data_IF_796347602023
#
_entry.id   IF_796347602023
#
_cell.length_a   1.000
_cell.length_b   1.000
_cell.length_c   1.000
_cell.angle_alpha   90.00
_cell.angle_beta   90.00
_cell.angle_gamma   90.00
#
_symmetry.space_group_name_H-M   'P 1'
#
loop_
_entity.id
_entity.type
_entity.pdbx_description
1 polymer ?
#
# COMPACT_ATOMS: atom_id res chain seq x y z
N UNK A 1 7.05 5.00 8.68
CA UNK A 1 7.54 4.59 9.94
C UNK A 1 7.17 5.29 11.01
N UNK A 2 7.21 6.83 10.96
CA UNK A 2 6.68 7.92 11.97
C UNK A 2 4.99 7.58 11.75
N UNK A 3 4.63 7.82 10.79
CA UNK A 3 3.19 7.21 10.91
C UNK A 3 2.46 6.45 11.38
N UNK A 4 2.88 4.94 11.14
CA UNK A 4 1.77 3.76 11.89
C UNK A 4 2.66 4.39 13.55
N UNK A 5 3.57 4.64 13.62
CA UNK A 5 4.17 5.31 15.15
C UNK A 5 2.70 6.76 16.00
N UNK A 6 2.66 7.32 14.82
CA UNK A 6 1.96 8.56 15.17
C UNK A 6 0.30 7.79 15.26
N UNK A 7 -0.09 7.18 14.45
CA UNK A 7 -1.76 6.40 14.74
C UNK A 7 -1.79 5.87 15.93
N UNK A 8 -0.57 5.26 16.70
CA UNK A 8 -0.95 4.71 17.97
C UNK A 8 -0.83 5.71 18.86
N UNK A 9 -0.38 7.22 18.55
CA UNK A 9 0.12 7.54 19.71
C UNK A 9 -1.26 8.82 19.84
N UNK A 10 -1.73 8.61 18.74
CA UNK A 10 -3.30 9.09 18.31
C UNK A 10 -4.50 8.79 18.82
N UNK A 11 -4.48 6.99 19.10
CA UNK A 11 -5.36 6.68 19.57
C UNK A 11 -6.02 6.55 20.82
N UNK A 12 -5.36 7.15 21.94
CA UNK A 12 -5.72 7.18 23.28
C UNK A 12 -7.10 7.66 23.74
N UNK A 13 -7.48 7.80 23.10
CA UNK A 13 -9.32 8.72 23.54
C UNK A 13 -10.27 7.59 23.51
N UNK A 14 -10.09 6.84 24.59
CA UNK A 14 -12.00 6.15 25.08
C UNK A 14 -12.61 5.34 24.34
N UNK A 15 -12.42 3.77 24.23
CA UNK A 15 -13.91 3.33 24.14
C UNK A 15 -14.27 2.28 25.08
N UNK A 16 -15.18 2.25 25.11
CA UNK A 16 -15.79 0.63 26.73
C UNK A 16 -15.84 0.15 26.37
N UNK A 17 -15.17 -1.25 26.84
CA UNK A 17 -14.95 -2.35 27.19
C UNK A 17 -16.67 -3.34 26.49
N UNK A 18 -16.76 -4.22 25.32
CA UNK A 18 -17.05 -5.36 25.30
C UNK A 18 -17.40 -5.57 24.20
N UNK A 19 -15.74 -6.55 23.36
CA UNK A 19 -15.73 -7.61 22.82
C UNK A 19 -14.29 -8.42 22.40
N UNK A 20 -14.06 -9.27 23.14
CA UNK A 20 -12.82 -9.87 22.24
C UNK A 20 -11.33 -9.28 21.27
N UNK A 21 -9.45 -9.37 22.36
CA UNK A 21 -9.04 -9.38 22.22
C UNK A 21 -8.68 -7.89 20.82
N UNK A 22 -9.22 -7.16 20.46
CA UNK A 22 -8.72 -6.31 19.23
C UNK A 22 -7.63 -6.11 19.04
N UNK A 23 -7.12 -7.36 17.86
CA UNK A 23 -6.11 -7.16 17.22
C UNK A 23 -6.18 -6.47 16.50
N UNK A 24 -4.86 -5.11 16.27
CA UNK A 24 -5.20 -4.34 15.30
C UNK A 24 -3.48 -4.39 14.28
N UNK A 25 -3.51 -4.83 13.14
CA UNK A 25 -2.33 -4.80 12.30
C UNK A 25 -2.60 -3.36 11.67
N UNK A 26 -1.31 -2.58 11.92
CA UNK A 26 -1.09 -1.62 11.25
C UNK A 26 -0.36 -1.59 9.59
N UNK A 27 -0.71 -1.62 8.44
CA UNK A 27 0.47 -2.00 7.46
C UNK A 27 0.53 -0.57 6.74
N UNK A 28 1.33 0.23 6.72
CA UNK A 28 1.99 1.10 6.18
C UNK A 28 2.79 0.55 4.80
N UNK A 29 1.98 1.35 3.91
CA UNK A 29 2.71 1.73 2.26
C UNK A 29 3.31 2.97 2.25
N UNK A 30 4.76 2.70 2.45
CA UNK A 30 5.67 4.44 2.41
C UNK A 30 5.89 3.90 0.85
N UNK A 31 6.32 4.81 0.03
CA UNK A 31 6.38 4.66 -0.97
C UNK A 31 7.51 6.20 -1.32
N UNK A 32 8.67 5.27 -1.75
CA UNK A 32 9.86 6.49 -2.57
C UNK A 32 9.54 6.11 -4.07
N UNK A 33 9.37 7.21 -4.81
CA UNK A 33 9.10 7.09 -6.61
C UNK A 33 9.80 5.81 -6.86
N UNK A 34 10.93 4.75 -6.83
CA UNK A 34 11.07 3.77 -7.44
C UNK A 34 11.35 2.37 -5.97
N UNK A 35 10.73 2.64 -4.97
CA UNK A 35 10.57 1.64 -4.03
C UNK A 35 9.17 1.75 -3.36
N UNK A 36 8.90 0.87 -3.15
CA UNK A 36 7.50 0.47 -1.95
C UNK A 36 8.52 -0.02 -0.74
N UNK A 37 8.27 0.96 0.64
CA UNK A 37 8.55 -0.05 1.64
C UNK A 37 6.81 -0.19 2.79
N UNK A 38 7.20 -1.39 3.08
CA UNK A 38 5.73 -1.78 3.33
C UNK A 38 6.22 -2.50 5.25
N UNK A 39 5.75 -2.04 5.84
CA UNK A 39 5.79 -2.45 7.42
C UNK A 39 4.42 -2.94 8.13
N UNK A 40 4.43 -3.63 8.58
CA UNK A 40 3.12 -3.99 9.49
C UNK A 40 3.62 -3.78 11.19
N UNK A 41 2.59 -3.18 11.72
CA UNK A 41 2.77 -3.14 13.61
C UNK A 41 1.28 -3.86 13.91
N UNK A 42 1.83 -5.01 14.83
CA UNK A 42 1.10 -5.42 15.85
C UNK A 42 0.63 -4.92 16.84
N UNK A 43 -0.64 -4.61 17.30
CA UNK A 43 -1.16 -4.52 18.68
C UNK A 43 -2.12 -5.25 19.86
N UNK A 44 -2.16 -5.64 20.63
CA UNK A 44 -2.56 -6.32 20.96
C UNK A 44 -2.91 -5.64 22.91
N UNK A 45 -4.40 -5.46 22.96
CA UNK A 45 -4.60 -5.04 24.50
C UNK A 45 -3.52 -4.31 25.24
N UNK A 46 -3.14 -3.04 24.97
CA UNK A 46 -2.34 -2.14 25.43
C UNK A 46 -0.72 -2.88 25.65
N UNK A 47 -0.11 -3.58 24.84
CA UNK A 47 1.08 -4.04 24.39
C UNK A 47 1.58 -4.13 23.10
N UNK A 48 2.54 -3.00 22.56
CA UNK A 48 2.76 -3.25 21.39
C UNK A 48 3.87 -4.05 21.26
N UNK A 49 3.91 -5.08 20.92
CA UNK A 49 4.96 -5.69 20.37
C UNK A 49 5.18 -5.89 19.13
N UNK A 50 6.37 -4.92 18.77
CA UNK A 50 6.86 -4.81 17.81
C UNK A 50 7.77 -5.39 17.06
N UNK A 51 6.97 -6.36 16.67
CA UNK A 51 7.46 -7.08 14.86
C UNK A 51 7.72 -6.36 13.77
N UNK A 52 8.51 -5.20 13.55
CA UNK A 52 8.44 -4.48 12.59
C UNK A 52 9.29 -5.89 11.09
N UNK A 53 8.37 -6.06 10.34
CA UNK A 53 8.77 -6.48 9.13
C UNK A 53 9.05 -5.78 8.37
N UNK A 54 10.51 -5.28 7.74
CA UNK A 54 10.80 -4.30 6.47
C UNK A 54 10.80 -4.85 5.31
N UNK A 55 9.97 -4.87 4.32
CA UNK A 55 9.94 -5.07 2.68
C UNK A 55 9.96 -4.09 2.44
N UNK A 56 11.10 -4.42 1.20
CA UNK A 56 11.80 -3.32 0.07
C UNK A 56 10.78 -4.15 -1.10
N UNK A 57 9.96 -3.30 -1.64
CA UNK A 57 9.97 -3.97 -3.51
C UNK A 57 10.18 -2.70 -4.38
N UNK A 58 10.10 -2.90 -5.65
CA UNK A 58 10.44 -1.91 -6.38
C UNK A 58 8.58 -1.95 -7.69
N UNK A 59 8.17 -0.66 -7.88
CA UNK A 59 7.53 -0.22 -8.52
C UNK A 59 7.41 -0.43 -9.65
N UNK A 60 7.25 -1.76 -10.30
CA UNK A 60 7.35 -2.63 -11.34
C UNK A 60 6.56 -3.39 -11.61
N UNK A 61 5.97 -3.38 -12.67
CA UNK A 61 5.24 -4.76 -13.11
C UNK A 61 5.55 -4.96 -14.68
N UNK A 62 5.27 -6.19 -14.89
CA UNK A 62 5.71 -6.84 -16.12
C UNK A 62 4.96 -7.52 -16.12
N UNK A 63 3.74 -7.17 -17.89
CA UNK A 63 3.02 -7.86 -18.42
C UNK A 63 3.05 -8.89 -19.55
N UNK A 64 1.87 -9.52 -19.73
CA UNK A 64 2.01 -10.27 -21.07
C UNK A 64 1.74 -9.26 -22.26
N UNK A 65 1.89 -9.61 -23.07
CA UNK A 65 2.17 -9.25 -24.53
C UNK A 65 0.53 -8.22 -25.09
N UNK A 66 -0.54 -8.81 -24.76
CA UNK A 66 -1.90 -8.24 -24.46
C UNK A 66 -1.92 -7.10 -23.37
N UNK A 67 -1.43 -6.81 -22.61
CA UNK A 67 -1.00 -6.12 -21.12
C UNK A 67 -2.64 -6.80 -20.56
N UNK A 68 -3.20 -7.38 -20.16
CA UNK A 68 -4.52 -8.18 -19.85
C UNK A 68 -3.70 -8.87 -18.68
N UNK A 69 -2.51 -9.24 -18.43
CA UNK A 69 -2.03 -10.16 -17.08
C UNK A 69 -0.83 -9.87 -16.61
N UNK A 70 -0.93 -9.19 -15.30
CA UNK A 70 0.58 -9.17 -14.60
C UNK A 70 1.48 -10.86 -14.85
N UNK A 71 2.19 -10.78 -15.32
CA UNK A 71 3.35 -12.09 -15.59
C UNK A 71 4.22 -11.84 -13.91
N UNK A 72 4.92 -10.42 -13.74
CA UNK A 72 5.48 -11.17 -12.59
C UNK A 72 5.28 -9.29 -12.52
N UNK A 73 5.91 -8.84 -11.03
CA UNK A 73 6.00 -7.52 -9.88
C UNK A 73 7.47 -7.26 -9.31
N UNK A 74 7.70 -6.26 -8.72
CA UNK A 74 8.57 -5.87 -7.91
C UNK A 74 10.65 -6.06 -8.66
N UNK A 75 11.51 -6.39 -8.03
CA UNK A 75 12.66 -6.74 -8.58
C UNK A 75 12.67 -8.06 -9.76
N UNK A 76 11.97 -8.96 -10.13
CA UNK A 76 11.82 -9.67 -11.37
C UNK A 76 11.31 -8.78 -12.35
N UNK A 77 10.31 -8.03 -12.11
CA UNK A 77 10.05 -7.02 -12.88
C UNK A 77 10.72 -6.47 -13.62
N UNK A 78 11.59 -6.06 -13.01
CA UNK A 78 12.21 -4.60 -13.27
C UNK A 78 14.28 -5.04 -13.87
N UNK A 79 14.27 -6.45 -13.34
CA UNK A 79 15.30 -7.34 -13.77
C UNK A 79 15.44 -8.13 -14.95
N UNK A 80 14.01 -8.00 -15.35
CA UNK A 80 13.83 -8.71 -16.95
C UNK A 80 13.78 -7.94 -18.18
N UNK A 81 15.15 -8.11 -18.66
CA UNK A 81 16.05 -7.83 -19.86
C UNK A 81 15.07 -7.99 -21.33
N UNK A 82 14.11 -8.88 -21.22
CA UNK A 82 13.60 -9.40 -22.57
C UNK A 82 13.34 -8.14 -23.04
N UNK A 83 12.39 -8.40 -24.28
CA UNK A 83 11.63 -7.36 -25.30
C UNK A 83 10.83 -6.51 -24.28
N UNK A 84 9.84 -6.94 -23.52
CA UNK A 84 8.84 -6.34 -22.81
C UNK A 84 9.46 -5.07 -21.67
N UNK A 85 9.65 -3.85 -22.05
CA UNK A 85 10.41 -2.93 -21.14
C UNK A 85 9.37 -3.05 -19.44
N UNK A 86 9.67 -2.93 -18.11
CA UNK A 86 8.73 -2.94 -17.69
C UNK A 86 7.88 -1.52 -17.64
N UNK A 87 6.61 -1.83 -16.62
CA UNK A 87 5.73 -0.80 -16.95
C UNK A 87 6.05 -0.10 -15.02
N UNK A 88 6.44 1.00 -14.88
CA UNK A 88 7.28 1.45 -13.93
C UNK A 88 6.83 3.37 -13.92
N UNK A 89 6.95 3.80 -13.03
CA UNK A 89 7.04 5.08 -12.46
C UNK A 89 5.53 5.62 -12.89
N UNK A 90 4.97 4.25 -12.77
CA UNK A 90 2.75 5.18 -13.39
C UNK A 90 2.36 5.52 -11.68
N UNK A 91 2.98 5.99 -10.38
CA UNK A 91 2.48 6.85 -9.44
C UNK A 91 2.60 8.27 -10.44
N UNK A 92 3.80 8.47 -11.15
CA UNK A 92 3.86 9.93 -11.30
C UNK A 92 2.36 10.61 -12.01
N UNK A 93 1.64 9.70 -12.23
CA UNK A 93 0.59 10.04 -12.52
C UNK A 93 -0.52 10.76 -11.59
N UNK A 94 -0.54 10.67 -10.40
CA UNK A 94 -0.89 11.12 -9.09
C UNK A 94 -0.29 12.38 -9.02
N UNK A 95 0.80 12.75 -9.44
CA UNK A 95 1.26 14.53 -8.96
C UNK A 95 0.92 15.18 -9.77
N UNK A 96 1.38 16.52 -9.16
CA UNK A 96 0.71 17.56 -9.95
C UNK A 96 1.77 18.14 -11.04
N UNK A 97 2.97 17.23 -11.56
CA UNK A 97 3.49 17.40 -12.67
C UNK A 97 2.93 17.51 -14.05
N UNK A 98 3.73 18.38 -14.85
CA UNK A 98 2.42 18.38 -15.73
C UNK A 98 2.54 17.69 -16.96
N UNK A 99 1.75 16.77 -17.71
CA UNK A 99 1.59 15.79 -18.15
C UNK A 99 2.32 15.41 -19.33
N UNK A 100 2.99 16.66 -19.70
CA UNK A 100 4.18 16.07 -20.92
C UNK A 100 5.58 15.72 -19.98
N UNK A 101 5.72 15.80 -18.81
CA UNK A 101 7.03 14.97 -17.84
C UNK A 101 6.31 13.68 -17.43
N UNK A 102 5.09 13.46 -17.29
CA UNK A 102 4.47 11.96 -16.87
C UNK A 102 5.26 10.54 -18.02
N UNK A 103 5.66 9.64 -17.35
CA UNK A 103 5.60 8.52 -18.19
C UNK A 103 4.76 8.44 -19.01
N UNK A 104 4.78 7.69 -20.33
CA UNK A 104 4.30 7.16 -20.79
C UNK A 104 3.92 5.68 -20.64
N UNK A 105 2.92 5.18 -20.58
CA UNK A 105 2.49 4.21 -19.92
C UNK A 105 1.90 3.17 -21.84
N UNK A 106 1.83 1.72 -21.20
CA UNK A 106 1.65 1.09 -22.34
C UNK A 106 -0.27 0.80 -22.14
N UNK A 107 -0.03 1.03 -20.45
CA UNK A 107 -1.75 0.96 -19.78
C UNK A 107 -1.88 1.79 -19.35
N UNK A 108 -3.23 2.50 -19.24
CA UNK A 108 -3.91 3.28 -17.73
C UNK A 108 -2.91 3.70 -16.95
N UNK A 109 -2.71 4.31 -15.84
CA UNK A 109 -1.65 4.64 -15.10
C UNK A 109 -2.96 3.72 -13.88
N UNK A 110 -3.93 4.09 -13.69
CA UNK A 110 -4.90 3.57 -12.92
C UNK A 110 -5.04 1.88 -12.76
N UNK A 111 -4.84 1.75 -14.29
CA UNK A 111 -4.48 0.12 -14.25
C UNK A 111 -3.74 -0.57 -13.42
N UNK A 112 -2.53 0.24 -14.00
CA UNK A 112 -0.92 -0.26 -13.24
C UNK A 112 -1.23 0.40 -11.81
N UNK A 113 -1.78 0.97 -11.10
CA UNK A 113 -1.59 1.30 -9.80
C UNK A 113 -2.15 -0.24 -9.41
N UNK A 114 -3.33 -0.40 -9.64
CA UNK A 114 -4.54 -1.67 -9.09
C UNK A 114 -3.56 -2.62 -9.32
N UNK A 115 -3.35 -3.24 -10.49
CA UNK A 115 -2.78 -4.41 -10.66
C UNK A 115 -1.70 -4.42 -9.25
N UNK A 116 -0.40 -3.49 -9.30
CA UNK A 116 0.57 -3.38 -8.73
C UNK A 116 0.27 -3.50 -7.53
N UNK A 117 -1.46 -2.72 -6.88
CA UNK A 117 -1.73 -2.95 -5.44
C UNK A 117 -2.26 -4.40 -4.84
N UNK A 118 -2.61 -4.73 -5.88
CA UNK A 118 -3.16 -6.59 -6.27
C UNK A 118 -2.01 -7.42 -5.70
N UNK A 119 -0.84 -7.29 -6.71
CA UNK A 119 0.01 -8.02 -6.47
C UNK A 119 0.70 -7.88 -5.08
N UNK A 120 1.13 -6.85 -4.51
CA UNK A 120 1.51 -6.41 -3.26
C UNK A 120 1.01 -6.76 -2.07
N UNK A 121 -0.44 -6.39 -2.11
CA UNK A 121 -1.34 -6.31 -1.26
C UNK A 121 -1.89 -8.61 -0.68
N UNK A 122 -1.62 -9.51 -2.22
CA UNK A 122 -1.71 -10.80 -1.91
C UNK A 122 -0.34 -11.30 -0.87
N UNK A 123 0.72 -10.55 -1.26
CA UNK A 123 1.75 -10.65 -0.70
C UNK A 123 2.05 -10.61 0.56
N UNK A 124 1.35 -9.51 1.08
CA UNK A 124 0.85 -8.71 2.54
C UNK A 124 0.14 -9.91 3.71
N UNK A 125 -1.49 -10.20 2.55
CA UNK A 125 -2.31 -11.54 2.68
C UNK A 125 -1.29 -12.33 3.55
N UNK A 126 -0.80 -12.89 2.27
CA UNK A 126 0.37 -14.05 2.40
C UNK A 126 1.03 -13.78 3.76
N UNK A 127 1.85 -13.78 3.54
CA UNK A 127 2.88 -13.15 4.82
C UNK A 127 1.83 -12.90 6.07
N UNK A 128 1.28 -12.03 6.19
CA UNK A 128 0.06 -12.10 7.34
C UNK A 128 -0.81 -13.55 8.26
N UNK A 129 -1.01 -14.20 6.62
CA UNK A 129 -1.59 -15.73 7.12
C UNK A 129 -0.49 -16.63 7.64
N UNK A 130 0.66 -16.38 7.95
CA UNK A 130 1.82 -17.23 7.81
C UNK A 130 2.12 -17.08 8.55
N UNK A 131 1.98 -15.89 9.78
CA UNK A 131 2.90 -15.37 10.99
C UNK A 131 1.29 -15.68 12.21
N UNK A 132 0.00 -15.21 11.80
CA UNK A 132 -1.18 -15.29 12.18
C UNK A 132 -2.35 -16.14 12.34
N UNK A 133 -2.10 -17.39 12.97
CA UNK A 133 -3.41 -18.25 12.37
C UNK A 133 -4.51 -17.56 12.93
N UNK A 134 -5.80 -17.77 12.10
CA UNK A 134 -6.96 -17.10 11.93
C UNK A 134 -7.26 -15.89 12.07
N UNK A 135 -6.04 -14.79 11.48
CA UNK A 135 -6.20 -13.33 10.85
C UNK A 135 -7.11 -13.42 10.05
N UNK A 136 -8.26 -12.41 10.23
CA UNK A 136 -9.15 -11.95 9.45
C UNK A 136 -8.26 -10.21 8.72
N UNK A 137 -7.51 -10.58 7.26
CA UNK A 137 -7.42 -9.31 6.42
C UNK A 137 -8.60 -8.18 7.17
N UNK A 138 -9.79 -8.09 6.49
CA UNK A 138 -10.39 -7.07 6.42
C UNK A 138 -11.27 -6.70 7.62
N UNK A 139 -11.04 -7.39 8.53
CA UNK A 139 -11.16 -7.20 9.82
C UNK A 139 -10.39 -6.49 10.62
N UNK A 140 -9.43 -7.17 10.43
CA UNK A 140 -8.57 -6.89 11.57
C UNK A 140 -7.04 -6.15 10.52
N UNK A 141 -7.08 -5.90 9.87
CA UNK A 141 -5.69 -5.29 9.42
C UNK A 141 -6.30 -3.61 9.09
N UNK A 142 -5.41 -2.56 9.45
CA UNK A 142 -5.67 -1.35 9.02
C UNK A 142 -4.70 -0.68 8.03
N UNK A 143 -4.86 -0.40 6.51
CA UNK A 143 -4.03 -0.46 5.59
C UNK A 143 -4.01 1.02 5.76
N UNK A 144 -2.65 1.96 5.56
CA UNK A 144 -2.13 3.29 5.98
C UNK A 144 -1.62 3.60 4.57
N UNK A 145 -2.15 4.21 3.49
CA UNK A 145 -1.27 4.72 2.29
C UNK A 145 -0.76 6.16 2.18
N UNK A 146 0.67 5.97 1.97
CA UNK A 146 1.40 7.34 1.78
C UNK A 146 1.11 8.35 0.43
N UNK A 147 0.63 9.22 0.53
CA UNK A 147 0.59 9.92 -1.31
C UNK A 147 1.24 11.27 -1.07
N UNK A 148 1.38 11.62 -2.09
CA UNK A 148 2.24 13.35 -1.87
C UNK A 148 1.39 14.05 -1.33
N UNK A 149 2.28 14.83 -0.19
CA UNK A 149 1.27 16.06 0.00
C UNK A 149 0.79 17.57 -0.51
N UNK A 150 0.87 17.80 -1.85
CA UNK A 150 0.72 18.72 -3.02
C UNK A 150 -0.55 18.17 -3.86
N UNK A 151 -0.49 16.70 -3.94
CA UNK A 151 -2.13 16.31 -4.74
C UNK A 151 -2.71 15.36 -3.71
N UNK A 152 -3.17 15.82 -2.85
CA UNK A 152 -3.39 14.29 -1.54
C UNK A 152 -5.15 14.01 -2.02
N UNK A 153 -5.72 15.12 -2.52
CA UNK A 153 -7.07 15.14 -2.13
C UNK A 153 -7.36 14.38 -3.65
N UNK A 154 -7.03 14.68 -4.75
CA UNK A 154 -7.13 13.87 -5.73
C UNK A 154 -6.57 12.89 -6.05
N UNK A 155 -4.71 12.48 -5.76
CA UNK A 155 -4.34 11.24 -5.38
C UNK A 155 -5.06 10.26 -4.20
N UNK A 156 -5.48 10.79 -3.45
CA UNK A 156 -6.66 9.85 -2.43
C UNK A 156 -7.47 8.98 -3.21
N UNK A 157 -8.61 10.08 -3.37
CA UNK A 157 -9.74 9.03 -4.10
C UNK A 157 -9.59 8.05 -5.25
N UNK A 158 -8.55 8.74 -6.32
CA UNK A 158 -8.32 7.61 -7.10
C UNK A 158 -7.29 6.61 -6.56
N UNK A 159 -6.41 6.55 -5.21
CA UNK A 159 -5.79 5.57 -4.98
C UNK A 159 -7.10 4.38 -4.18
N UNK A 160 -7.75 5.07 -3.53
CA UNK A 160 -8.97 4.28 -3.02
C UNK A 160 -9.50 3.38 -3.93
N UNK A 161 -10.01 4.07 -5.11
CA UNK A 161 -10.25 3.22 -6.16
C UNK A 161 -9.74 2.05 -6.59
N UNK A 162 -8.45 2.14 -6.71
CA UNK A 162 -7.54 1.40 -7.19
C UNK A 162 -7.12 0.40 -5.82
N UNK A 163 -7.28 1.00 -4.69
CA UNK A 163 -7.26 -0.49 -3.37
C UNK A 163 -8.55 -1.25 -3.24
N UNK A 164 -9.67 -0.90 -3.81
CA UNK A 164 -10.46 -1.10 -4.03
C UNK A 164 -10.94 -2.26 -4.94
N UNK A 165 -10.68 -2.12 -6.10
CA UNK A 165 -10.30 -2.83 -7.71
C UNK A 165 -9.39 -4.02 -7.27
N UNK A 166 -8.69 -3.63 -6.39
CA UNK A 166 -7.91 -4.76 -6.07
C UNK A 166 -7.79 -5.50 -5.13
N UNK A 167 -9.04 -5.18 -4.09
CA UNK A 167 -9.49 -6.55 -3.53
C UNK A 167 -8.65 -6.30 -2.35
N UNK A 168 -8.18 -5.39 -1.88
CA UNK A 168 -7.94 -5.21 -0.41
C UNK A 168 -8.83 -4.18 0.87
N UNK A 169 -9.73 -4.21 0.21
CA UNK A 169 -10.90 -3.36 1.22
C UNK A 169 -12.20 -4.35 0.18
N UNK A 170 -13.10 -4.42 1.10
CA UNK A 170 -14.95 -4.60 0.68
C UNK A 170 -15.14 -3.88 0.32
N UNK A 171 -15.09 -2.67 0.81
CA UNK A 171 -16.41 -1.40 0.54
C UNK A 171 -15.29 -0.33 0.28
N UNK A 172 -15.43 1.27 -0.90
CA UNK A 172 -14.67 1.84 -1.14
C UNK A 172 -14.50 2.94 -0.03
N UNK A 173 -15.67 3.40 1.14
CA UNK A 173 -15.62 4.05 2.00
C UNK A 173 -15.10 2.98 3.28
N UNK A 174 -14.41 1.56 3.39
CA UNK A 174 -14.05 1.64 4.29
C UNK A 174 -12.82 1.95 5.24
N UNK A 175 -13.24 2.05 6.46
CA UNK A 175 -12.65 2.79 7.69
C UNK A 175 -11.08 2.39 7.84
N UNK A 176 -11.15 0.73 7.24
CA UNK A 176 -9.68 0.19 7.35
C UNK A 176 -8.64 0.31 6.34
N UNK A 177 -9.22 1.67 5.41
CA UNK A 177 -8.14 2.76 4.87
C UNK A 177 -8.14 4.10 5.01
N UNK A 178 -6.73 4.47 5.45
CA UNK A 178 -6.24 5.74 5.74
C UNK A 178 -5.25 6.18 4.64
N UNK A 179 -5.12 7.54 4.74
CA UNK A 179 -3.98 7.98 3.59
C UNK A 179 -3.03 9.32 4.87
N UNK A 180 -1.64 9.38 4.57
CA UNK A 180 -1.00 9.66 4.92
C UNK A 180 -0.52 10.51 4.02
N UNK A 181 0.66 11.59 4.66
CA UNK A 181 1.44 12.47 3.82
C UNK A 181 3.04 12.17 3.87
N UNK A 182 3.82 11.69 2.54
CA UNK A 182 5.09 11.83 2.36
C UNK A 182 5.99 12.67 3.18
N UNK A 183 5.72 14.05 3.63
CA UNK A 183 6.16 14.59 4.65
C UNK A 183 5.98 14.72 5.57
N UNK A 184 5.33 14.49 6.26
CA UNK A 184 5.42 13.74 8.01
C UNK A 184 6.22 12.53 8.25
N UNK A 185 6.86 12.33 6.82
CA UNK A 185 7.77 11.27 7.64
C UNK A 185 9.47 11.87 7.31
N UNK A 186 9.89 13.51 7.41
CA UNK A 186 11.37 13.22 6.90
C UNK A 186 11.49 13.88 8.63
N UNK A 187 11.66 12.50 9.49
CA UNK A 187 13.24 13.30 10.74
C UNK A 187 13.37 11.75 11.26
N UNK A 188 14.35 11.48 10.52
CA UNK A 188 15.06 10.12 10.52
C UNK A 188 15.02 9.38 12.33
#
# INVERSE_FOLDING_TARGET
IQLAKNITNSSENSWSSYDIDNIRIVVGLDNLLWICLWSCLFTTNNLSYMDHFYFKTCTALEYDDEYNKVITWDFPAKRNKNNNKPVELFKLHLSDIPDELKPKLPVGYEKAITDYLREIGQAIKDDLSRHWDSLNFYKDVLLVLTCTADYLENASLIMRECVYNAGLIVNICSSKLQFGTEGENIHY
#
